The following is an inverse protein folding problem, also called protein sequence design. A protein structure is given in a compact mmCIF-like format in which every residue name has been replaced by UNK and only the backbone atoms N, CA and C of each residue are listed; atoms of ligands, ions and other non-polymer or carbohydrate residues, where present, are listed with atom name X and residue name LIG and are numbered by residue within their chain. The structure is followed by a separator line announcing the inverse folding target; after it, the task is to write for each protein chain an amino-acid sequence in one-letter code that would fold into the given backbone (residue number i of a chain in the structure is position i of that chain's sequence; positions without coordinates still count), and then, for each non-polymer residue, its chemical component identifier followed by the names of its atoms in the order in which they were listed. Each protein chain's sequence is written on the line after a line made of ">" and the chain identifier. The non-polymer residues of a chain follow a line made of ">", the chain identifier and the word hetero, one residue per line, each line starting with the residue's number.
data_IF_832052776976
#
_entry.id   IF_832052776976
#
_cell.length_a   1.000
_cell.length_b   1.000
_cell.length_c   1.000
_cell.angle_alpha   90.00
_cell.angle_beta   90.00
_cell.angle_gamma   90.00
#
_symmetry.space_group_name_H-M   'P 1'
#
loop_
_entity.id
_entity.type
_entity.pdbx_description
1 polymer ?
#
# COMPACT_ATOMS: atom_id res chain seq x y z
N UNK A 1 7.28 25.47 5.14
CA UNK A 1 8.38 25.33 3.97
C UNK A 1 7.76 24.30 3.03
N UNK A 2 6.59 24.01 1.96
CA UNK A 2 6.56 22.86 1.41
C UNK A 2 7.96 22.24 0.81
N UNK A 3 8.36 21.03 1.34
CA UNK A 3 9.41 20.57 0.99
C UNK A 3 8.77 20.06 -1.00
N UNK A 4 9.41 20.57 -1.45
CA UNK A 4 9.22 20.12 -2.63
C UNK A 4 9.84 18.77 -3.77
N UNK A 5 11.18 18.15 -2.78
CA UNK A 5 11.91 17.39 -3.42
C UNK A 5 11.44 16.03 -2.57
N UNK A 6 11.60 14.71 -3.52
CA UNK A 6 10.85 13.90 -2.92
C UNK A 6 12.34 12.68 -2.29
N UNK A 7 11.94 12.24 -1.11
CA UNK A 7 13.20 11.77 -0.33
C UNK A 7 12.17 10.86 -0.33
N UNK A 8 13.10 9.38 0.47
CA UNK A 8 13.02 8.11 0.81
C UNK A 8 13.37 8.02 2.01
N UNK A 9 12.39 7.86 2.91
CA UNK A 9 12.26 6.87 4.21
C UNK A 9 12.76 5.99 4.27
N UNK A 10 13.58 4.86 5.11
CA UNK A 10 13.76 3.19 5.26
C UNK A 10 13.28 2.73 6.16
N UNK A 11 11.62 2.56 6.77
CA UNK A 11 11.44 1.47 7.88
C UNK A 11 11.74 0.22 7.36
N UNK A 12 13.13 -0.41 8.43
CA UNK A 12 13.03 -1.66 8.72
C UNK A 12 13.69 -2.79 9.73
N UNK A 13 13.51 -3.86 9.57
CA UNK A 13 13.73 -4.98 10.67
C UNK A 13 14.78 -6.08 9.80
N UNK A 14 15.19 -6.95 10.69
CA UNK A 14 15.85 -8.13 9.74
C UNK A 14 14.87 -8.85 8.87
N UNK A 15 14.01 -8.93 8.60
CA UNK A 15 13.09 -9.34 7.67
C UNK A 15 12.86 -8.41 6.31
N UNK A 16 12.28 -7.39 7.07
CA UNK A 16 11.32 -6.37 5.56
C UNK A 16 12.18 -5.33 5.66
N UNK A 17 12.54 -4.98 4.35
CA UNK A 17 12.76 -3.05 4.09
C UNK A 17 11.55 -2.42 3.24
N UNK A 18 11.46 -1.56 3.87
CA UNK A 18 10.17 -0.68 3.37
C UNK A 18 10.74 0.59 3.15
N UNK A 19 11.02 1.26 1.58
CA UNK A 19 10.98 2.35 1.29
C UNK A 19 9.76 3.13 1.25
N UNK A 20 9.69 4.20 2.07
CA UNK A 20 8.89 5.11 1.76
C UNK A 20 9.36 6.58 1.34
N UNK A 21 7.95 7.03 0.29
CA UNK A 21 8.24 8.10 -0.61
C UNK A 21 8.03 9.25 0.39
N UNK A 22 8.30 10.36 0.54
CA UNK A 22 7.66 11.89 1.15
C UNK A 22 6.64 12.12 -0.25
N UNK A 23 6.96 12.04 -1.30
CA UNK A 23 5.77 12.30 -2.46
C UNK A 23 4.54 11.18 -2.79
N UNK A 24 3.49 11.05 -1.70
CA UNK A 24 2.32 10.06 -1.83
C UNK A 24 2.46 9.85 -0.46
N UNK A 25 3.72 9.88 0.50
CA UNK A 25 3.56 9.57 1.61
C UNK A 25 3.61 7.84 1.86
N UNK A 26 3.57 7.41 0.82
CA UNK A 26 3.41 5.73 0.15
C UNK A 26 4.28 5.04 0.49
N UNK A 27 4.69 3.26 0.80
CA UNK A 27 5.68 2.58 0.04
C UNK A 27 5.90 2.72 -1.37
N UNK A 28 6.85 2.52 -1.85
CA UNK A 28 7.42 2.81 -2.81
C UNK A 28 8.31 1.34 -3.53
N UNK A 29 8.73 0.47 -2.41
CA UNK A 29 9.92 -0.29 -2.56
C UNK A 29 9.91 -1.20 -1.58
N UNK A 30 9.22 -2.81 -1.54
CA UNK A 30 9.11 -3.46 -0.57
C UNK A 30 10.42 -4.92 -0.56
N UNK A 31 11.25 -4.82 0.14
CA UNK A 31 12.23 -5.63 -0.06
C UNK A 31 12.65 -6.81 1.17
N UNK A 32 12.31 -8.34 0.33
CA UNK A 32 12.17 -9.65 1.85
C UNK A 32 13.64 -10.18 1.80
N UNK A 33 14.33 -9.41 3.24
CA UNK A 33 15.80 -9.57 3.48
C UNK A 33 16.38 -10.98 3.66
N UNK A 34 15.32 -12.33 3.77
CA UNK A 34 15.62 -13.69 3.66
C UNK A 34 15.50 -14.49 2.73
N UNK A 35 14.91 -14.12 1.19
CA UNK A 35 14.53 -14.54 0.32
C UNK A 35 15.20 -14.04 -0.58
N UNK A 36 15.78 -14.83 -1.81
CA UNK A 36 16.09 -14.35 -3.41
C UNK A 36 15.06 -14.68 -4.14
N UNK A 37 15.41 -14.33 -5.29
CA UNK A 37 14.66 -14.63 -6.59
C UNK A 37 15.49 -15.91 -7.14
N UNK A 38 14.95 -16.77 -8.30
CA UNK A 38 15.26 -18.05 -9.05
C UNK A 38 16.67 -17.69 -9.40
N UNK A 39 17.91 -16.34 -9.18
CA UNK A 39 18.44 -16.14 -10.30
C UNK A 39 19.49 -15.47 -9.16
N UNK A 40 19.04 -15.75 -7.90
CA UNK A 40 19.65 -15.40 -6.66
C UNK A 40 19.55 -13.81 -6.24
N UNK A 41 19.14 -13.10 -6.49
CA UNK A 41 18.92 -11.25 -6.68
C UNK A 41 17.87 -11.07 -5.29
N UNK A 42 18.57 -10.11 -4.96
CA UNK A 42 17.32 -10.00 -3.56
C UNK A 42 15.97 -9.56 -4.06
N UNK A 43 15.04 -10.72 -3.22
CA UNK A 43 13.45 -10.64 -3.75
C UNK A 43 12.51 -8.82 -3.03
N UNK A 44 11.92 -8.52 -4.27
CA UNK A 44 11.67 -7.53 -4.56
C UNK A 44 9.91 -7.50 -4.58
N UNK A 45 9.12 -7.50 -3.60
CA UNK A 45 7.92 -7.71 -4.25
C UNK A 45 7.05 -6.32 -4.90
N UNK A 46 7.70 -5.11 -4.58
CA UNK A 46 7.28 -3.73 -4.64
C UNK A 46 8.48 -3.10 -5.53
N UNK A 47 8.46 -2.41 -6.66
CA UNK A 47 9.12 -1.86 -7.37
C UNK A 47 8.53 -0.15 -7.43
N UNK A 48 9.28 1.04 -7.42
CA UNK A 48 9.58 2.65 -8.01
C UNK A 48 8.82 1.89 -8.97
N UNK A 49 7.55 2.59 -9.07
CA UNK A 49 7.16 3.41 -10.72
C UNK A 49 5.97 2.06 -11.16
N UNK A 50 6.12 1.34 -9.87
CA UNK A 50 4.72 -0.05 -10.60
C UNK A 50 4.19 -0.45 -9.03
N UNK A 51 3.93 1.17 -8.20
CA UNK A 51 3.21 0.49 -7.29
C UNK A 51 1.81 2.13 -7.45
N UNK A 52 0.85 1.77 -7.11
CA UNK A 52 -0.10 3.51 -6.87
C UNK A 52 -0.90 2.85 -5.56
N UNK A 53 -0.46 3.98 -4.70
CA UNK A 53 -1.67 4.05 -3.15
C UNK A 53 -1.67 5.43 -2.80
N UNK A 54 -2.93 5.86 -2.06
CA UNK A 54 -3.74 6.85 -1.41
C UNK A 54 -4.91 6.77 -1.75
N UNK A 55 -5.43 8.17 -0.75
CA UNK A 55 -6.76 8.24 -1.08
C UNK A 55 -6.99 9.06 -2.03
N UNK A 56 -8.23 9.36 -2.78
CA UNK A 56 -9.01 10.65 -3.21
C UNK A 56 -9.93 10.80 -1.92
N UNK A 57 -10.29 12.45 -1.44
CA UNK A 57 -11.39 12.98 -1.35
C UNK A 57 -11.20 14.26 -1.93
N UNK A 58 -12.90 14.70 -1.46
CA UNK A 58 -12.89 16.31 -2.06
C UNK A 58 -12.89 17.10 -0.78
N UNK A 59 -11.90 18.20 -0.98
CA UNK A 59 -11.30 19.46 -0.27
C UNK A 59 -12.10 20.60 -0.56
N UNK A 60 -12.35 21.69 -0.21
CA UNK A 60 -13.11 23.02 -0.19
C UNK A 60 -13.13 22.94 -1.82
N UNK A 61 -13.83 21.92 -2.15
CA UNK A 61 -14.33 22.11 -3.49
C UNK A 61 -13.60 21.19 -4.76
N UNK A 62 -12.40 20.73 -4.30
CA UNK A 62 -11.23 20.08 -5.11
C UNK A 62 -11.06 18.75 -4.71
N UNK A 63 -10.83 17.92 -6.14
CA UNK A 63 -10.57 16.61 -5.55
C UNK A 63 -9.05 16.57 -5.52
N UNK A 64 -8.97 15.52 -3.94
CA UNK A 64 -7.39 15.59 -3.62
C UNK A 64 -7.08 14.17 -4.01
N UNK A 65 -5.79 14.08 -4.73
CA UNK A 65 -5.24 12.75 -4.86
C UNK A 65 -3.77 12.83 -4.06
N UNK A 66 -3.84 12.30 -2.75
CA UNK A 66 -2.47 12.17 -2.13
C UNK A 66 -1.38 11.95 -2.72
N UNK A 67 -1.59 11.08 -3.61
CA UNK A 67 -0.78 10.29 -4.36
C UNK A 67 0.44 11.29 -5.01
N UNK A 68 -0.31 12.27 -4.97
CA UNK A 68 0.04 14.19 -5.67
C UNK A 68 0.81 14.87 -4.86
N UNK A 69 1.19 14.49 -3.38
CA UNK A 69 1.35 15.78 -2.89
C UNK A 69 2.52 15.48 -1.55
N UNK A 70 3.19 16.17 -1.63
CA UNK A 70 4.29 15.77 0.05
C UNK A 70 4.06 15.90 1.11
N UNK A 71 4.39 14.61 1.54
CA UNK A 71 4.10 14.19 2.97
C UNK A 71 5.45 14.92 3.60
N UNK A 72 5.08 15.30 4.77
CA UNK A 72 6.46 15.52 6.33
C UNK A 72 6.18 14.59 6.89
N UNK A 73 7.60 13.80 6.86
CA UNK A 73 8.04 12.93 7.74
C UNK A 73 8.02 13.44 9.24
N UNK A 74 8.43 12.51 10.13
CA UNK A 74 7.96 12.73 11.66
C UNK A 74 9.46 13.03 11.79
N UNK A 75 10.62 12.60 10.98
CA UNK A 75 12.53 12.05 11.42
C UNK A 75 13.13 12.93 10.31
N UNK A 76 13.66 13.46 10.76
CA UNK A 76 14.76 13.68 9.96
C UNK A 76 16.38 12.72 9.23
N UNK A 77 16.15 11.05 10.38
CA UNK A 77 16.89 10.26 9.87
C UNK A 77 16.37 9.52 8.44
N UNK A 78 17.07 9.05 7.75
CA UNK A 78 16.80 8.34 6.34
C UNK A 78 16.63 6.96 6.73
N UNK A 79 16.87 5.91 7.71
CA UNK A 79 16.62 4.86 7.72
C UNK A 79 16.17 4.84 9.56
N UNK A 80 14.96 4.42 9.89
CA UNK A 80 14.80 3.68 10.88
C UNK A 80 14.84 2.40 11.23
N UNK A 81 15.29 1.58 11.86
CA UNK A 81 15.46 -0.04 12.18
C UNK A 81 14.74 -0.24 13.62
N UNK A 82 13.87 -1.19 12.95
CA UNK A 82 13.46 -2.33 14.12
C UNK A 82 14.08 -3.05 14.84
N UNK A 83 14.80 -3.01 15.85
CA UNK A 83 15.49 -4.09 16.80
C UNK A 83 15.41 -3.79 17.91
N UNK A 84 14.87 -5.14 18.44
CA UNK A 84 14.25 -5.10 19.84
C UNK A 84 13.05 -4.21 20.21
N UNK A 85 12.73 -3.11 19.64
CA UNK A 85 11.55 -2.57 19.70
C UNK A 85 11.09 -1.95 17.97
N UNK A 86 9.30 -1.54 18.15
CA UNK A 86 8.78 -0.88 17.08
C UNK A 86 8.90 -0.22 17.08
N UNK A 87 9.33 0.64 15.41
CA UNK A 87 9.29 2.09 14.89
C UNK A 87 8.33 1.87 14.30
N UNK A 88 8.64 3.59 14.58
CA UNK A 88 7.11 4.71 14.32
C UNK A 88 7.63 5.52 13.17
N UNK A 89 6.63 5.52 11.95
CA UNK A 89 7.21 6.47 10.76
C UNK A 89 5.55 7.42 10.84
N UNK A 90 5.77 8.58 11.58
CA UNK A 90 4.40 9.14 10.52
C UNK A 90 4.88 9.94 9.18
N UNK A 91 3.96 10.41 8.52
CA UNK A 91 4.03 11.26 6.92
C UNK A 91 2.73 11.72 7.43
N UNK A 92 3.00 13.36 7.34
CA UNK A 92 1.69 14.62 7.33
C UNK A 92 1.56 15.23 6.37
N UNK A 93 0.50 14.94 5.78
CA UNK A 93 0.43 16.14 4.74
C UNK A 93 -0.63 17.15 5.25
N UNK A 94 -0.26 18.60 5.18
CA UNK A 94 -0.67 19.72 5.59
C UNK A 94 -1.55 20.26 4.90
N UNK A 95 -2.74 20.62 5.47
CA UNK A 95 -3.64 21.48 4.91
C UNK A 95 -3.38 23.03 5.34
N UNK A 96 -2.79 23.43 6.48
CA UNK A 96 -1.94 23.88 7.50
C UNK A 96 -1.23 24.03 8.65
N UNK A 97 -1.37 24.51 9.50
CA UNK A 97 -0.54 24.30 10.54
C UNK A 97 -0.47 23.26 11.80
N UNK A 98 -1.90 23.30 11.90
CA UNK A 98 -2.86 22.62 12.76
C UNK A 98 -4.14 21.38 12.25
N UNK A 99 -3.84 21.45 10.91
CA UNK A 99 -4.90 20.36 10.06
C UNK A 99 -3.90 19.73 9.11
N UNK A 100 -4.10 18.37 9.30
CA UNK A 100 -3.34 17.56 8.50
C UNK A 100 -3.86 15.99 8.47
N UNK A 101 -3.93 15.71 7.37
CA UNK A 101 -4.05 14.08 7.52
C UNK A 101 -2.46 13.14 7.31
N UNK A 102 -2.73 12.17 8.30
CA UNK A 102 -1.58 11.32 8.82
C UNK A 102 -1.29 10.15 8.45
N UNK A 103 -0.22 9.91 7.75
CA UNK A 103 -0.15 8.12 7.43
C UNK A 103 0.71 7.80 8.30
N UNK A 104 0.36 6.58 9.76
CA UNK A 104 1.17 6.13 10.20
C UNK A 104 1.43 4.67 10.21
N UNK A 105 2.87 4.82 9.98
CA UNK A 105 3.43 3.22 9.71
C UNK A 105 4.16 2.41 11.28
N UNK A 106 3.69 1.22 11.24
CA UNK A 106 4.37 0.76 12.86
C UNK A 106 5.39 -0.51 12.16
N UNK A 107 6.08 -0.56 12.50
CA UNK A 107 6.66 -2.05 12.48
C UNK A 107 7.87 -2.52 13.44
N UNK A 108 7.05 -4.02 14.02
CA UNK A 108 7.90 -4.39 15.15
C UNK A 108 8.78 -5.21 14.23
N UNK A 109 9.75 -5.80 15.39
CA UNK A 109 10.86 -6.71 15.45
C UNK A 109 10.25 -7.62 14.86
N UNK A 110 11.66 -8.33 13.88
CA UNK A 110 10.76 -9.67 13.28
C UNK A 110 9.47 -9.96 12.43
N UNK A 111 8.75 -9.14 12.18
CA UNK A 111 7.67 -8.80 11.87
C UNK A 111 7.96 -9.07 10.03
N UNK A 112 6.98 -9.67 9.16
CA UNK A 112 6.90 -9.49 8.21
C UNK A 112 5.61 -8.14 7.56
N UNK A 113 4.67 -8.31 8.31
CA UNK A 113 3.66 -7.62 9.01
C UNK A 113 4.04 -5.96 9.26
N UNK A 114 3.57 -4.88 9.47
CA UNK A 114 3.29 -3.65 9.03
C UNK A 114 2.02 -2.96 9.40
N UNK A 115 1.45 -2.54 10.71
CA UNK A 115 0.35 -1.80 10.97
C UNK A 115 0.36 -0.32 9.81
N UNK A 116 -0.57 -0.36 9.47
CA UNK A 116 -0.90 1.29 8.62
C UNK A 116 -2.42 2.36 9.09
N UNK A 117 -1.77 3.48 9.75
CA UNK A 117 -3.06 3.96 10.15
C UNK A 117 -3.09 5.11 9.17
N UNK A 118 -4.41 5.62 8.78
CA UNK A 118 -4.70 6.93 8.30
C UNK A 118 -5.75 7.84 9.29
N UNK A 119 -5.18 8.89 9.90
CA UNK A 119 -5.60 9.56 11.02
C UNK A 119 -5.93 10.97 10.45
N UNK A 120 -6.75 11.67 10.67
CA UNK A 120 -7.32 13.04 10.30
C UNK A 120 -6.98 13.76 11.49
N UNK A 121 -6.22 14.93 11.77
CA UNK A 121 -6.52 16.03 12.36
C UNK A 121 -7.06 16.98 12.49
N UNK A 122 -8.05 17.23 13.09
CA UNK A 122 -8.81 18.65 12.74
C UNK A 122 -9.01 18.90 11.35
N UNK A 123 -9.90 17.96 10.73
CA UNK A 123 -9.81 17.46 9.40
C UNK A 123 -11.45 17.64 8.71
N UNK A 124 -12.33 18.46 9.72
CA UNK A 124 -13.70 18.02 9.59
C UNK A 124 -14.11 19.13 8.89
N UNK A 125 -13.44 20.83 8.42
CA UNK A 125 -13.93 21.67 7.81
C UNK A 125 -13.04 21.60 6.77
N UNK A 126 -12.19 20.58 6.43
CA UNK A 126 -11.62 20.75 4.85
C UNK A 126 -11.83 19.54 4.56
N UNK A 127 -11.70 18.73 4.66
CA UNK A 127 -13.07 17.55 3.48
C UNK A 127 -14.16 17.48 4.15
N UNK A 128 -15.08 17.55 2.32
CA UNK A 128 -16.12 18.18 2.32
C UNK A 128 -17.32 17.55 3.19
N UNK A 129 -18.04 18.04 3.98
CA UNK A 129 -19.28 17.36 4.72
C UNK A 129 -20.28 16.60 3.59
N UNK A 130 -20.41 16.49 2.69
CA UNK A 130 -21.11 16.03 1.49
C UNK A 130 -19.95 14.72 1.01
N UNK A 131 -19.01 14.78 1.56
CA UNK A 131 -17.53 13.28 1.36
C UNK A 131 -18.44 12.47 2.26
N UNK A 132 -19.12 11.40 2.20
CA UNK A 132 -19.55 10.62 2.57
C UNK A 132 -18.41 9.21 2.98
N UNK A 133 -17.50 9.05 2.08
CA UNK A 133 -16.42 8.35 2.28
C UNK A 133 -15.12 8.58 1.58
N UNK A 134 -13.72 8.52 2.22
CA UNK A 134 -12.22 8.47 1.71
C UNK A 134 -12.27 7.33 0.97
N UNK A 135 -11.74 7.14 -0.24
CA UNK A 135 -11.67 6.14 -1.42
C UNK A 135 -9.68 5.98 -1.02
N UNK A 136 -10.02 4.72 -0.24
CA UNK A 136 -8.70 4.61 -0.50
C UNK A 136 -8.09 3.51 -1.71
N UNK A 137 -7.12 3.37 -2.75
CA UNK A 137 -6.59 2.58 -3.68
C UNK A 137 -5.73 2.40 -3.32
N UNK A 138 -5.11 1.41 -4.07
CA UNK A 138 -4.14 0.60 -3.87
C UNK A 138 -3.81 -0.08 -5.07
N UNK A 139 -2.97 -0.18 -5.74
CA UNK A 139 -2.18 -1.43 -6.66
C UNK A 139 -0.77 -1.17 -7.27
N UNK A 140 -0.77 -2.54 -7.58
CA UNK A 140 0.93 -2.62 -7.97
C UNK A 140 1.13 -3.77 -9.16
N UNK A 141 1.99 -3.63 -10.09
CA UNK A 141 2.73 -4.34 -11.38
C UNK A 141 3.49 -5.54 -9.80
N UNK A 142 2.61 -6.30 -10.33
CA UNK A 142 3.49 -7.94 -9.95
C UNK A 142 4.75 -7.87 -10.43
N UNK A 143 5.86 -8.30 -10.23
CA UNK A 143 6.96 -8.34 -10.74
C UNK A 143 7.20 -10.25 -10.68
N UNK A 144 7.19 -10.38 -12.11
CA UNK A 144 8.09 -11.77 -12.11
C UNK A 144 9.42 -12.10 -10.89
N UNK A 145 8.95 -13.19 -10.36
CA UNK A 145 9.70 -13.78 -8.61
C UNK A 145 10.65 -14.84 -9.33
N UNK A 146 9.38 -15.69 -9.90
CA UNK A 146 10.16 -16.83 -10.69
C UNK A 146 10.66 -17.25 -11.59
N UNK A 147 11.73 -18.42 -12.25
CA UNK A 147 12.04 -18.73 -13.28
C UNK A 147 11.26 -19.11 -14.86
N UNK A 148 10.21 -19.26 -14.10
CA UNK A 148 8.41 -20.09 -15.32
C UNK A 148 7.69 -18.90 -15.06
N UNK A 149 7.66 -18.11 -15.93
CA UNK A 149 6.46 -17.32 -15.88
C UNK A 149 5.05 -17.77 -16.15
N UNK A 150 4.94 -18.41 -17.11
CA UNK A 150 3.81 -19.69 -17.26
C UNK A 150 3.44 -20.29 -16.20
N UNK A 151 4.43 -20.68 -15.30
CA UNK A 151 4.25 -21.09 -14.37
C UNK A 151 3.50 -20.62 -13.00
N UNK A 152 4.67 -19.57 -12.80
CA UNK A 152 3.53 -18.57 -11.53
C UNK A 152 2.83 -17.99 -12.00
N UNK A 153 2.38 -17.48 -13.58
CA UNK A 153 0.93 -16.88 -13.66
C UNK A 153 -0.22 -17.54 -13.40
N UNK A 154 -0.27 -19.07 -13.57
CA UNK A 154 -1.19 -20.13 -12.75
C UNK A 154 -1.41 -19.51 -11.11
N UNK A 155 -0.26 -19.10 -10.48
CA UNK A 155 -0.67 -19.17 -9.26
C UNK A 155 -0.95 -17.65 -8.88
N UNK A 156 -0.56 -16.91 -9.39
CA UNK A 156 -0.74 -15.05 -9.16
C UNK A 156 -1.90 -14.58 -9.83
N UNK A 157 -2.47 -14.04 -8.87
CA UNK A 157 -3.93 -13.10 -9.13
C UNK A 157 -4.23 -12.02 -8.05
N UNK A 158 -5.47 -12.25 -8.17
CA UNK A 158 -6.32 -11.11 -7.03
C UNK A 158 -7.19 -11.87 -6.30
N UNK A 159 -6.87 -12.08 -4.33
CA UNK A 159 -7.62 -12.62 -3.99
C UNK A 159 -8.44 -11.96 -3.12
N UNK A 160 -9.36 -12.27 -2.53
CA UNK A 160 -9.64 -11.33 -1.15
C UNK A 160 -11.04 -11.96 -0.23
N UNK A 161 -11.50 -11.72 0.60
CA UNK A 161 -12.48 -12.49 1.68
C UNK A 161 -13.60 -11.86 1.82
N UNK A 162 -14.49 -11.76 1.92
CA UNK A 162 -15.51 -11.43 2.76
C UNK A 162 -16.01 -11.37 3.86
N UNK A 163 -16.10 -10.48 4.75
CA UNK A 163 -15.98 -10.32 6.13
C UNK A 163 -16.68 -11.45 6.92
N UNK A 164 -17.56 -12.22 6.22
CA UNK A 164 -18.96 -13.10 6.14
C UNK A 164 -18.75 -14.64 5.74
N UNK A 165 -18.07 -14.29 4.89
CA UNK A 165 -18.22 -15.54 3.43
C UNK A 165 -17.00 -16.26 3.36
N UNK A 166 -16.78 -16.95 1.99
CA UNK A 166 -15.55 -17.59 1.55
C UNK A 166 -14.84 -16.60 1.35
N UNK A 167 -13.50 -17.39 0.62
CA UNK A 167 -12.34 -16.62 -0.02
C UNK A 167 -12.82 -16.99 -1.66
N UNK A 168 -12.68 -15.61 -2.17
CA UNK A 168 -12.78 -15.72 -3.28
C UNK A 168 -11.92 -14.98 -4.42
N UNK A 169 -11.87 -15.39 -5.51
CA UNK A 169 -10.53 -14.54 -6.37
C UNK A 169 -11.33 -13.97 -8.04
N UNK A 170 -10.45 -13.61 -8.16
CA UNK A 170 -10.81 -12.80 -9.76
C UNK A 170 -9.95 -13.95 -10.49
N UNK A 171 -10.74 -14.10 -12.05
CA UNK A 171 -9.86 -14.66 -13.49
C UNK A 171 -8.66 -14.56 -13.07
N UNK A 172 -7.85 -15.58 -13.50
CA UNK A 172 -6.70 -15.83 -13.35
C UNK A 172 -5.77 -15.42 -15.32
N UNK A 173 -6.71 -15.57 -15.83
CA UNK A 173 -6.55 -16.01 -17.01
C UNK A 173 -6.74 -14.83 -18.01
N UNK A 174 -7.81 -14.05 -17.62
CA UNK A 174 -8.46 -12.99 -18.44
C UNK A 174 -8.58 -11.34 -17.43
N UNK A 175 -8.27 -10.35 -18.19
CA UNK A 175 -8.92 -8.92 -17.92
C UNK A 175 -10.19 -9.23 -17.03
N UNK A 176 -9.97 -8.58 -16.07
CA UNK A 176 -11.58 -8.59 -15.12
C UNK A 176 -11.64 -7.21 -14.13
N UNK A 177 -12.83 -6.27 -14.00
CA UNK A 177 -13.01 -5.42 -12.97
C UNK A 177 -14.85 -5.95 -12.72
N UNK A 178 -14.44 -5.67 -11.04
CA UNK A 178 -15.76 -6.25 -10.49
C UNK A 178 -15.57 -5.25 -9.65
N UNK A 179 -17.01 -4.68 -9.51
CA UNK A 179 -17.57 -3.87 -8.02
C UNK A 179 -18.16 -4.94 -6.69
N UNK A 180 -17.41 -5.58 -6.04
CA UNK A 180 -18.19 -6.39 -5.04
C UNK A 180 -19.55 -6.13 -3.94
N UNK A 181 -20.07 -6.99 -3.80
CA UNK A 181 -21.29 -6.65 -3.22
C UNK A 181 -21.76 -6.38 -1.76
N UNK A 182 -20.44 -7.10 -1.65
CA UNK A 182 -20.48 -7.29 0.70
C UNK A 182 -19.29 -6.60 0.63
N UNK A 183 -19.71 -6.74 1.88
CA UNK A 183 -18.26 -6.03 2.40
C UNK A 183 -16.75 -6.84 2.75
N UNK A 184 -15.83 -6.37 2.48
CA UNK A 184 -14.20 -7.40 2.09
C UNK A 184 -13.68 -7.08 3.40
N UNK A 185 -12.46 -8.06 3.91
CA UNK A 185 -11.92 -8.12 5.20
C UNK A 185 -10.29 -7.65 4.74
N UNK A 186 -9.82 -8.85 3.63
CA UNK A 186 -9.23 -8.22 3.30
C UNK A 186 -9.21 -9.07 1.94
N UNK A 187 -7.50 -8.12 0.81
CA UNK A 187 -7.40 -8.47 -0.55
C UNK A 187 -6.13 -8.37 -0.43
N UNK A 188 -5.72 -9.45 -1.16
CA UNK A 188 -4.20 -10.17 -1.81
C UNK A 188 -4.16 -10.46 -2.92
N UNK A 189 -2.61 -9.21 -3.05
CA UNK A 189 -1.93 -9.50 -4.06
C UNK A 189 -0.96 -11.07 -4.40
N UNK A 190 -1.81 -12.12 -4.76
CA UNK A 190 -0.91 -13.28 -4.57
C UNK A 190 0.17 -13.53 -6.13
N UNK A 191 1.10 -14.17 -5.08
CA UNK A 191 2.46 -14.47 -5.99
C UNK A 191 2.35 -16.22 -6.12
N UNK A 192 3.23 -17.00 -6.75
CA UNK A 192 2.92 -18.26 -6.45
C UNK A 192 3.88 -18.68 -4.99
N UNK A 193 4.52 -17.89 -4.59
CA UNK A 193 4.81 -18.64 -2.90
C UNK A 193 4.73 -17.50 -2.31
N UNK A 194 4.38 -15.71 -2.90
CA UNK A 194 4.68 -14.59 -1.92
C UNK A 194 3.07 -13.91 -2.05
N UNK A 195 3.06 -13.02 -1.21
CA UNK A 195 1.54 -12.49 -0.75
C UNK A 195 1.88 -10.94 -0.55
N UNK A 196 1.14 -9.63 -1.12
CA UNK A 196 1.11 -8.47 -0.59
C UNK A 196 -0.42 -8.42 0.19
N UNK A 197 -0.55 -8.70 0.88
CA UNK A 197 -1.67 -8.59 1.79
C UNK A 197 -2.33 -7.20 2.25
N UNK A 198 -3.73 -6.58 2.30
CA UNK A 198 -4.13 -5.18 3.02
C UNK A 198 -5.28 -5.92 3.68
N UNK A 199 -4.97 -6.29 4.80
CA UNK A 199 -6.03 -6.22 6.17
C UNK A 199 -6.97 -5.14 6.68
N UNK A 200 -7.93 -5.22 6.53
CA UNK A 200 -8.52 -4.07 7.33
C UNK A 200 -9.13 -4.52 8.40
N UNK A 201 -9.44 -3.83 9.89
CA UNK A 201 -9.97 -4.08 10.93
C UNK A 201 -11.28 -3.68 10.83
N UNK A 202 -11.61 -2.56 10.01
CA UNK A 202 -13.09 -2.49 9.84
C UNK A 202 -13.24 -3.15 8.44
N UNK A 203 -14.13 -4.30 8.00
CA UNK A 203 -14.64 -4.49 6.53
C UNK A 203 -14.54 -3.61 5.42
N UNK A 204 -14.38 -3.29 4.99
CA UNK A 204 -14.07 -2.49 3.56
C UNK A 204 -15.77 -2.27 3.02
N UNK A 205 -16.14 -1.15 2.11
CA UNK A 205 -17.37 -1.34 1.60
C UNK A 205 -16.93 -0.86 0.43
N UNK A 206 -17.88 -0.93 -0.77
CA UNK A 206 -17.57 -0.42 -1.81
C UNK A 206 -16.66 -0.89 -2.99
N UNK A 207 -16.00 -1.90 -2.26
CA UNK A 207 -14.89 -2.76 -3.51
C UNK A 207 -14.74 -2.51 -4.91
N UNK A 208 -14.17 -2.07 -5.11
CA UNK A 208 -13.96 -1.96 -6.75
C UNK A 208 -12.37 -2.95 -6.70
N UNK A 209 -12.80 -4.23 -7.48
CA UNK A 209 -11.25 -4.85 -7.53
C UNK A 209 -11.29 -4.42 -9.44
N UNK A 210 -9.61 -4.47 -9.61
CA UNK A 210 -9.17 -4.53 -11.75
C UNK A 210 -8.04 -5.27 -11.66
N UNK A 211 -7.99 -6.08 -11.94
CA UNK A 211 -6.67 -7.23 -12.68
C UNK A 211 -6.68 -7.23 -14.37
N UNK A 212 -5.36 -7.06 -14.46
CA UNK A 212 -5.03 -6.89 -16.24
C UNK A 212 -3.88 -8.11 -16.15
N UNK A 213 -4.32 -8.96 -16.79
CA UNK A 213 -3.49 -9.90 -17.44
C UNK A 213 -2.54 -9.38 -18.23
N UNK A 214 -0.78 -9.34 -17.56
CA UNK A 214 -0.17 -9.44 -18.71
C UNK A 214 0.09 -10.59 -19.68
N UNK A 215 -0.43 -9.89 -21.60
CA UNK A 215 -0.64 -11.06 -22.80
C UNK A 215 1.09 -11.34 -22.80
N UNK A 216 1.09 -12.55 -22.98
CA UNK A 216 2.39 -13.44 -23.42
C UNK A 216 3.12 -12.31 -24.68
N UNK A 217 4.36 -11.71 -24.88
CA UNK A 217 4.90 -11.16 -25.89
C UNK A 217 5.37 -12.84 -26.34
#
# INVERSE_FOLDING_TARGET
>A
QNDTENKIITLENDKIKLHISTLGGRIVYVDLKEYRTHDSLPLVLWKNGETAFGMNFYARNQEINTEKFFFTPSTTETTLYAQGNEQVLSMRLYADSSRYLEYLYKLAPDSYMTDFSIITHNMGDVIASNSSFLTLFWGINMPQLEKSKDFENRYTGVYYKFSEDAVENMSLTSDEEETLPNKVQWIDFKQQFFSSILISEQPLSDVELKSNISKKD
#
